data_IF_843837342347
#
_entry.id   IF_843837342347
#
_cell.length_a   1.000
_cell.length_b   1.000
_cell.length_c   1.000
_cell.angle_alpha   90.00
_cell.angle_beta   90.00
_cell.angle_gamma   90.00
#
_symmetry.space_group_name_H-M   'P 1'
#
loop_
_entity.id
_entity.type
_entity.pdbx_description
1 polymer ?
#
# COMPACT_ATOMS: atom_id res chain seq x y z
N UNK A 1 -9.87 8.16 -14.72
CA UNK A 1 -9.80 6.84 -14.71
C UNK A 1 -11.56 6.12 -15.12
N UNK A 2 -11.67 5.53 -15.80
CA UNK A 2 -12.81 4.62 -16.04
C UNK A 2 -13.59 4.29 -14.75
N UNK A 3 -15.13 4.48 -14.98
CA UNK A 3 -16.33 3.17 -14.07
C UNK A 3 -15.78 1.99 -14.12
N UNK A 4 -14.92 1.11 -15.16
CA UNK A 4 -14.59 0.03 -15.70
C UNK A 4 -13.11 -0.14 -14.61
N UNK A 5 -12.58 0.85 -14.70
CA UNK A 5 -11.11 0.64 -13.81
C UNK A 5 -11.50 0.53 -12.29
N UNK A 6 -12.14 1.32 -12.17
CA UNK A 6 -12.74 1.31 -10.45
C UNK A 6 -13.47 -0.34 -10.20
N UNK A 7 -14.11 -0.58 -10.70
CA UNK A 7 -14.52 -1.75 -10.82
C UNK A 7 -13.36 -3.04 -10.33
N UNK A 8 -12.92 -3.06 -11.93
CA UNK A 8 -11.94 -3.90 -11.87
C UNK A 8 -11.28 -4.28 -10.38
N UNK A 9 -10.38 -2.69 -10.32
CA UNK A 9 -9.56 -2.95 -8.87
C UNK A 9 -10.66 -3.34 -7.47
N UNK A 10 -11.80 -2.82 -7.54
CA UNK A 10 -12.64 -3.32 -6.63
C UNK A 10 -12.83 -4.89 -6.13
N UNK A 11 -13.45 -5.17 -7.50
CA UNK A 11 -13.47 -6.93 -7.45
C UNK A 11 -11.89 -7.67 -7.19
N UNK A 12 -10.62 -6.95 -7.39
CA UNK A 12 -9.57 -7.62 -7.12
C UNK A 12 -9.29 -7.58 -5.83
N UNK A 13 -9.46 -6.28 -5.18
CA UNK A 13 -9.40 -6.28 -3.52
C UNK A 13 -10.60 -7.28 -2.99
N UNK A 14 -11.93 -7.10 -3.14
CA UNK A 14 -12.82 -8.38 -2.41
C UNK A 14 -12.01 -9.91 -2.75
N UNK A 15 -11.36 -10.41 -3.86
CA UNK A 15 -11.20 -11.93 -4.22
C UNK A 15 -10.12 -11.71 -3.23
N UNK A 16 -9.20 -10.92 -3.21
CA UNK A 16 -7.63 -10.79 -2.23
C UNK A 16 -8.47 -11.18 -0.84
N UNK A 17 -9.06 -10.10 -0.03
CA UNK A 17 -9.82 -10.30 1.05
C UNK A 17 -11.18 -11.86 1.22
N UNK A 18 -11.57 -12.15 0.20
CA UNK A 18 -12.05 -13.17 0.89
C UNK A 18 -11.31 -14.55 0.74
N UNK A 19 -10.05 -14.49 0.19
CA UNK A 19 -8.89 -15.88 0.08
C UNK A 19 -8.00 -15.15 1.38
N UNK A 20 -8.09 -14.34 2.25
CA UNK A 20 -7.18 -14.06 3.31
C UNK A 20 -8.21 -14.75 4.24
N UNK A 21 -9.59 -14.22 4.27
CA UNK A 21 -10.84 -14.73 5.36
C UNK A 21 -10.37 -15.96 5.31
N UNK A 22 -10.78 -16.79 3.86
CA UNK A 22 -10.55 -18.87 3.94
C UNK A 22 -9.51 -19.48 4.67
N UNK A 23 -8.10 -18.55 4.38
CA UNK A 23 -6.80 -18.88 5.23
C UNK A 23 -6.62 -18.68 6.29
N UNK A 24 -7.61 -18.00 7.21
CA UNK A 24 -7.83 -17.85 8.48
C UNK A 24 -6.38 -16.65 8.95
N UNK A 25 -5.93 -16.01 8.09
CA UNK A 25 -5.10 -15.10 8.78
C UNK A 25 -5.71 -14.32 9.76
N UNK A 26 -4.48 -13.46 10.43
CA UNK A 26 -5.21 -13.00 11.90
C UNK A 26 -4.72 -11.41 11.03
N UNK A 27 -5.84 -10.45 10.84
CA UNK A 27 -5.35 -9.07 10.54
C UNK A 27 -4.54 -8.42 11.26
N UNK A 28 -4.14 -9.04 12.46
CA UNK A 28 -3.11 -8.14 13.00
C UNK A 28 -1.67 -8.65 12.39
N UNK A 29 -1.14 -9.45 11.80
CA UNK A 29 0.07 -9.93 10.93
C UNK A 29 0.12 -9.30 9.48
N UNK A 30 -1.47 -9.46 8.99
CA UNK A 30 -1.87 -9.13 7.35
C UNK A 30 -1.41 -7.81 7.42
N UNK A 31 -1.66 -6.90 8.47
CA UNK A 31 -2.02 -5.59 7.89
C UNK A 31 -0.77 -4.90 7.63
N UNK A 32 0.36 -5.20 8.58
CA UNK A 32 1.93 -4.63 8.80
C UNK A 32 2.80 -5.14 7.50
N UNK A 33 2.50 -6.39 7.08
CA UNK A 33 2.98 -6.86 6.02
C UNK A 33 2.38 -6.10 4.71
N UNK A 34 0.93 -6.49 4.36
CA UNK A 34 0.13 -5.27 3.09
C UNK A 34 1.26 -3.66 3.09
N UNK A 35 0.93 -3.67 4.62
CA UNK A 35 2.32 -1.59 4.20
C UNK A 35 3.21 -1.71 4.09
N UNK A 36 4.09 -2.91 5.04
CA UNK A 36 5.56 -2.61 4.23
C UNK A 36 5.47 -3.14 2.65
N UNK A 37 4.99 -4.24 2.44
CA UNK A 37 4.87 -4.75 1.17
C UNK A 37 4.69 -3.23 -0.17
N UNK A 38 3.70 -2.75 -0.05
CA UNK A 38 3.01 -1.79 -0.61
C UNK A 38 4.03 -0.60 -0.66
N UNK A 39 4.58 0.06 0.98
CA UNK A 39 5.62 1.14 0.66
C UNK A 39 6.73 0.59 -0.11
N UNK A 40 7.26 -0.51 -0.26
CA UNK A 40 8.68 -0.76 -0.35
C UNK A 40 8.50 -0.77 -2.00
N UNK A 41 6.80 -1.40 -2.56
CA UNK A 41 7.05 -1.74 -4.28
C UNK A 41 6.72 -0.05 -4.54
N UNK A 42 6.05 0.46 -3.65
CA UNK A 42 6.20 2.21 -4.61
C UNK A 42 7.20 2.98 -4.29
N UNK A 43 8.15 2.64 -3.55
CA UNK A 43 9.50 3.22 -3.57
C UNK A 43 10.62 2.38 -4.48
N UNK A 44 10.37 1.45 -5.14
CA UNK A 44 10.86 0.77 -5.90
C UNK A 44 10.25 1.44 -7.45
N UNK A 45 9.49 1.43 -7.23
CA UNK A 45 8.80 2.28 -8.47
C UNK A 45 9.37 3.40 -8.73
N UNK A 46 9.28 4.10 -7.98
CA UNK A 46 9.87 5.47 -7.62
C UNK A 46 10.88 5.55 -8.51
N UNK A 47 12.27 4.38 -7.27
CA UNK A 47 13.49 4.23 -8.50
C UNK A 47 14.16 4.20 -9.69
N UNK A 48 12.70 3.46 -10.25
CA UNK A 48 13.09 2.42 -11.48
C UNK A 48 12.48 3.60 -12.18
N UNK A 49 11.56 4.43 -11.98
CA UNK A 49 10.64 5.90 -13.04
C UNK A 49 11.46 7.31 -12.61
N UNK A 50 12.44 7.20 -11.77
CA UNK A 50 12.87 8.40 -11.49
C UNK A 50 14.22 8.24 -11.06
N UNK A 51 15.27 7.58 -11.53
CA UNK A 51 16.25 7.37 -11.16
C UNK A 51 17.27 8.49 -10.59
N UNK A 52 17.00 9.54 -11.54
CA UNK A 52 18.31 10.83 -11.31
C UNK A 52 17.38 11.35 -10.20
N UNK A 53 15.99 11.74 -9.66
CA UNK A 53 15.76 12.69 -8.47
C UNK A 53 16.01 11.41 -7.32
N UNK A 54 15.83 9.72 -7.75
CA UNK A 54 15.90 8.96 -6.52
C UNK A 54 17.86 9.17 -5.66
N UNK A 55 18.73 9.55 -6.99
CA UNK A 55 19.95 9.79 -6.50
C UNK A 55 20.02 11.23 -5.73
N UNK A 56 19.09 12.14 -5.73
CA UNK A 56 19.50 13.35 -5.23
C UNK A 56 18.27 12.75 -3.72
N UNK A 57 17.74 11.81 -3.99
CA UNK A 57 17.35 11.60 -2.22
C UNK A 57 18.24 10.87 -1.42
N UNK A 58 17.93 11.76 -0.08
CA UNK A 58 18.99 11.85 0.69
C UNK A 58 17.96 11.23 2.26
N UNK A 59 17.55 10.11 2.71
CA UNK A 59 16.80 9.60 3.79
C UNK A 59 17.24 10.00 5.00
N UNK A 60 18.19 9.57 5.35
CA UNK A 60 19.19 10.70 6.17
C UNK A 60 20.56 10.53 5.93
N UNK A 61 20.56 12.49 5.94
CA UNK A 61 22.34 12.57 5.26
C UNK A 61 22.23 14.00 6.56
N UNK A 62 23.76 14.00 7.20
CA UNK A 62 24.25 14.86 7.73
C UNK A 62 23.50 15.56 9.10
N UNK A 63 23.18 14.41 9.55
CA UNK A 63 22.25 14.48 11.01
C UNK A 63 20.67 15.50 10.90
N UNK A 64 20.42 15.70 9.56
CA UNK A 64 19.18 16.38 9.19
C UNK A 64 18.35 15.33 8.46
N UNK A 65 16.83 15.56 8.87
CA UNK A 65 15.54 14.18 8.04
C UNK A 65 15.58 14.33 6.70
N UNK A 66 15.16 13.32 6.26
CA UNK A 66 15.13 13.19 4.81
C UNK A 66 15.26 14.82 3.82
N UNK A 67 15.96 15.09 2.55
CA UNK A 67 15.80 16.19 2.00
C UNK A 67 13.98 16.09 1.20
N UNK A 68 13.79 16.94 0.53
CA UNK A 68 12.37 17.45 0.37
C UNK A 68 11.87 16.19 -0.67
N UNK A 69 12.75 15.73 -1.72
CA UNK A 69 12.09 14.67 -2.16
C UNK A 69 12.39 13.32 -1.97
N UNK A 70 13.49 13.15 -0.80
CA UNK A 70 12.85 12.40 -0.35
C UNK A 70 11.87 11.72 1.02
N UNK A 71 11.09 13.17 1.32
CA UNK A 71 10.03 13.24 2.31
C UNK A 71 9.18 13.30 1.30
N UNK A 72 8.90 14.15 0.07
CA UNK A 72 7.74 13.31 -0.72
C UNK A 72 7.60 11.81 -0.99
N UNK A 73 8.96 11.25 -1.41
CA UNK A 73 8.67 9.51 -1.77
C UNK A 73 7.83 8.94 -0.59
N UNK A 74 9.07 9.20 0.71
CA UNK A 74 8.45 8.91 2.05
C UNK A 74 7.20 9.13 2.18
N UNK A 75 6.49 10.36 1.80
CA UNK A 75 4.72 10.51 2.14
C UNK A 75 4.32 9.41 0.90
N UNK A 76 4.73 10.04 -0.42
CA UNK A 76 3.69 8.79 -1.31
C UNK A 76 3.69 7.49 -0.99
N UNK A 77 4.61 6.78 -0.65
CA UNK A 77 5.13 5.64 -0.28
C UNK A 77 4.29 5.02 0.96
N UNK A 78 4.20 5.22 2.23
CA UNK A 78 3.58 5.67 3.17
C UNK A 78 1.79 5.30 2.77
N UNK A 79 1.52 6.85 2.24
CA UNK A 79 0.01 7.26 1.76
C UNK A 79 -0.25 6.19 1.00
N UNK A 80 0.46 5.58 0.14
CA UNK A 80 -0.16 4.74 -0.79
C UNK A 80 -0.28 2.91 -0.60
N UNK A 81 0.89 3.21 0.86
CA UNK A 81 0.79 1.66 1.86
C UNK A 81 -0.06 1.75 2.55
N UNK A 82 -0.59 2.84 3.43
CA UNK A 82 -2.00 3.39 4.24
C UNK A 82 -3.28 3.06 3.71
N UNK A 83 -3.82 3.27 2.31
CA UNK A 83 -4.90 3.22 1.46
C UNK A 83 -5.05 1.42 1.44
N UNK A 84 -3.63 1.29 0.63
CA UNK A 84 -3.86 -0.32 0.11
C UNK A 84 -4.20 -1.37 1.60
N UNK A 85 -3.47 -1.08 2.92
CA UNK A 85 -3.63 -1.87 3.94
C UNK A 85 -5.28 -1.33 4.46
N UNK A 86 -5.69 -0.17 4.50
CA UNK A 86 -6.79 0.23 5.19
C UNK A 86 -7.95 -0.51 4.10
N UNK A 87 -7.90 -0.32 2.89
CA UNK A 87 -8.97 -1.25 1.76
C UNK A 87 -9.21 -2.26 2.24
N UNK A 88 -7.59 -3.09 2.67
CA UNK A 88 -7.34 -4.84 2.25
C UNK A 88 -8.44 -4.98 4.19
N UNK A 89 -8.07 -4.26 4.90
CA UNK A 89 -8.44 -4.60 6.24
C UNK A 89 -9.73 -3.98 6.29
N UNK A 90 -10.53 -3.26 5.76
CA UNK A 90 -11.77 -3.26 5.46
C UNK A 90 -12.74 -4.09 4.35
N UNK A 91 -11.90 -4.63 3.64
CA UNK A 91 -12.40 -5.51 2.82
C UNK A 91 -12.66 -7.15 3.84
N UNK A 92 -11.44 -7.55 4.68
CA UNK A 92 -11.59 -8.73 5.30
C UNK A 92 -12.67 -8.82 5.84
N UNK A 93 -12.40 -7.60 7.10
CA UNK A 93 -13.78 -6.92 7.99
C UNK A 93 -15.21 -7.27 7.34
N UNK A 94 -15.56 -6.72 6.42
CA UNK A 94 -16.68 -6.43 5.50
C UNK A 94 -17.22 -8.01 4.99
N UNK A 95 -16.64 -9.02 4.79
CA UNK A 95 -16.68 -9.76 4.19
C UNK A 95 -16.73 -10.78 5.51
N UNK A 96 -15.86 -10.74 6.26
CA UNK A 96 -16.09 -11.51 8.13
C UNK A 96 -17.55 -11.51 8.68
N UNK A 97 -17.80 -10.03 8.43
CA UNK A 97 -19.31 -9.63 9.25
C UNK A 97 -20.08 -9.83 8.08
N UNK A 98 -20.14 -10.61 7.02
CA UNK A 98 -21.29 -10.92 6.12
C UNK A 98 -21.58 -9.78 5.25
N UNK A 99 -20.82 -8.96 5.35
CA UNK A 99 -21.66 -6.89 5.16
C UNK A 99 -22.14 -7.18 3.94
N UNK A 100 -22.03 -7.97 2.87
CA UNK A 100 -22.36 -7.78 1.44
C UNK A 100 -23.36 -9.41 0.76
N UNK A 101 -23.50 -10.30 2.60
CA UNK A 101 -23.93 -11.47 2.26
C UNK A 101 -25.33 -11.63 3.09
#
# INVERSE_FOLDING_TARGET
MSILENLLGLITVLFIGYLIVKTGWKLRYLAPITFLGTALLVLKIIAISFPNDWEAMHFFSNGKLANELGMQALIISCGAGSLVTFLLVLSVWAIRKNVFF
#
